data_IF_292984372741
#
_entry.id   IF_292984372741
#
_cell.length_a   1.000
_cell.length_b   1.000
_cell.length_c   1.000
_cell.angle_alpha   90.00
_cell.angle_beta   90.00
_cell.angle_gamma   90.00
#
_symmetry.space_group_name_H-M   'P 1'
#
loop_
_entity.id
_entity.type
_entity.pdbx_description
1 polymer ?
#
# COMPACT_ATOMS: atom_id res chain seq x y z
N UNK A 1 -10.51 36.82 -27.87
CA UNK A 1 -8.98 35.67 -28.02
C UNK A 1 -8.65 35.41 -26.98
N UNK A 2 -9.11 36.06 -25.32
CA UNK A 2 -8.59 35.97 -24.10
C UNK A 2 -9.18 34.96 -23.21
N UNK A 3 -10.58 35.00 -23.43
CA UNK A 3 -11.22 33.73 -22.85
C UNK A 3 -11.16 32.53 -22.88
N UNK A 4 -10.64 32.23 -24.25
CA UNK A 4 -10.56 30.96 -25.02
C UNK A 4 -9.19 30.01 -24.33
N UNK A 5 -8.20 30.97 -24.13
CA UNK A 5 -7.07 30.43 -23.69
C UNK A 5 -6.72 29.64 -22.04
N UNK A 6 -7.67 30.42 -21.62
CA UNK A 6 -7.63 29.78 -19.92
C UNK A 6 -8.34 28.89 -19.60
N UNK A 7 -9.16 28.11 -20.91
CA UNK A 7 -10.07 26.99 -20.57
C UNK A 7 -9.13 25.60 -21.14
N UNK A 8 -8.27 25.96 -22.37
CA UNK A 8 -7.04 25.14 -22.69
C UNK A 8 -6.44 24.76 -21.69
N UNK A 9 -5.65 25.31 -20.95
CA UNK A 9 -4.95 25.46 -19.84
C UNK A 9 -5.56 24.45 -18.47
N UNK A 10 -6.15 24.72 -18.19
CA UNK A 10 -7.45 24.12 -16.93
C UNK A 10 -7.54 22.40 -17.67
N UNK A 11 -8.14 22.27 -18.85
CA UNK A 11 -8.11 21.11 -19.52
C UNK A 11 -7.14 20.31 -19.40
N UNK A 12 -5.33 21.15 -20.15
CA UNK A 12 -4.46 20.24 -19.64
C UNK A 12 -4.10 19.62 -18.72
N UNK A 13 -4.44 20.51 -17.56
CA UNK A 13 -3.86 20.41 -16.01
C UNK A 13 -4.96 19.03 -15.74
N UNK A 14 -6.25 19.12 -15.52
CA UNK A 14 -7.04 17.87 -15.52
C UNK A 14 -6.46 16.58 -16.39
N UNK A 15 -6.10 16.75 -17.89
CA UNK A 15 -5.84 15.29 -18.00
C UNK A 15 -4.37 15.00 -17.59
N UNK A 16 -3.77 15.65 -17.02
CA UNK A 16 -2.68 15.26 -16.58
C UNK A 16 -3.11 14.45 -15.41
N UNK A 17 -3.91 15.13 -14.57
CA UNK A 17 -4.38 14.38 -13.18
C UNK A 17 -4.63 13.05 -13.42
N UNK A 18 -5.32 13.13 -14.85
CA UNK A 18 -6.40 11.67 -14.66
C UNK A 18 -5.39 10.52 -15.43
N UNK A 19 -4.43 11.06 -15.90
CA UNK A 19 -3.46 9.64 -16.29
C UNK A 19 -2.09 9.12 -15.24
N UNK A 20 -2.18 10.11 -14.20
CA UNK A 20 -2.10 9.81 -12.89
C UNK A 20 -2.67 8.48 -12.01
N UNK A 21 -3.51 8.88 -11.43
CA UNK A 21 -5.15 8.05 -11.31
C UNK A 21 -5.27 6.57 -11.60
N UNK A 22 -4.78 6.64 -12.98
CA UNK A 22 -4.76 5.68 -14.01
C UNK A 22 -4.07 4.15 -14.22
N UNK A 23 -2.84 4.38 -13.38
CA UNK A 23 -1.22 3.99 -13.11
C UNK A 23 -1.72 2.37 -12.22
N UNK A 24 -2.57 1.99 -11.45
CA UNK A 24 -2.93 0.76 -10.47
C UNK A 24 -3.29 -0.35 -11.43
N UNK A 25 -2.32 -0.81 -12.14
CA UNK A 25 -2.09 -2.24 -12.48
C UNK A 25 -1.05 -2.72 -13.15
N UNK A 26 -0.04 -3.04 -12.08
CA UNK A 26 0.66 -4.30 -12.47
C UNK A 26 1.37 -4.84 -11.40
N UNK A 27 1.47 -6.37 -11.14
CA UNK A 27 2.19 -6.81 -9.63
C UNK A 27 3.77 -7.07 -10.37
N UNK A 28 4.56 -6.51 -9.97
CA UNK A 28 6.12 -6.74 -10.15
C UNK A 28 6.63 -6.50 -8.33
N UNK A 29 7.37 -7.64 -8.21
CA UNK A 29 8.10 -7.16 -6.80
C UNK A 29 9.00 -6.43 -6.79
N UNK A 30 8.69 -5.19 -5.92
CA UNK A 30 9.24 -3.84 -6.41
C UNK A 30 9.71 -3.64 -4.53
N UNK A 31 10.52 -4.27 -3.88
CA UNK A 31 12.00 -4.18 -2.99
C UNK A 31 11.80 -2.51 -2.83
N UNK A 32 10.66 -1.52 -3.06
CA UNK A 32 10.72 -0.46 -2.84
C UNK A 32 10.39 0.52 -1.30
N UNK A 33 11.22 0.36 -0.25
CA UNK A 33 10.59 1.19 1.02
C UNK A 33 10.66 2.60 1.49
N UNK A 34 9.97 3.03 0.53
CA UNK A 34 8.82 3.82 0.63
C UNK A 34 8.13 3.67 2.24
N UNK A 35 8.62 3.57 2.85
CA UNK A 35 8.18 3.68 4.69
C UNK A 35 6.99 4.38 4.39
N UNK A 36 6.02 4.90 3.48
CA UNK A 36 4.42 4.51 4.45
C UNK A 36 4.35 3.30 5.44
N UNK A 37 4.31 3.57 6.69
CA UNK A 37 4.26 2.97 7.67
C UNK A 37 2.72 2.32 7.36
N UNK A 38 2.24 1.30 6.86
CA UNK A 38 1.02 1.23 6.17
C UNK A 38 0.49 0.04 7.40
N UNK A 39 -0.09 0.64 7.78
CA UNK A 39 -1.10 0.05 9.31
C UNK A 39 -1.09 -1.33 8.72
N UNK A 40 -0.53 -2.38 9.08
CA UNK A 40 -0.97 -3.71 9.80
C UNK A 40 -2.32 -3.94 9.67
N UNK A 41 -3.12 -4.08 8.64
CA UNK A 41 -4.54 -4.45 9.24
C UNK A 41 -4.86 -5.81 9.20
N UNK A 42 -6.02 -6.23 10.12
CA UNK A 42 -6.24 -7.63 9.93
C UNK A 42 -6.70 -8.32 8.28
N UNK A 43 -6.29 -9.60 8.40
CA UNK A 43 -5.77 -10.52 6.93
C UNK A 43 -4.64 -10.21 5.98
N UNK A 44 -3.76 -9.17 6.77
CA UNK A 44 -2.62 -9.02 6.07
C UNK A 44 -1.57 -10.30 6.03
N UNK A 45 -1.04 -10.63 4.78
CA UNK A 45 0.09 -11.41 5.00
C UNK A 45 1.49 -10.76 5.54
N UNK A 46 1.97 -11.78 6.76
CA UNK A 46 2.92 -11.19 7.53
C UNK A 46 3.87 -12.68 7.31
N UNK A 47 5.18 -12.36 7.54
CA UNK A 47 6.73 -12.82 7.83
C UNK A 47 6.85 -12.77 9.31
N UNK A 48 7.26 -13.51 10.04
CA UNK A 48 8.03 -13.45 11.37
C UNK A 48 9.76 -13.26 10.82
N UNK A 49 10.34 -12.19 11.33
CA UNK A 49 12.00 -11.82 10.92
C UNK A 49 12.55 -12.81 12.00
N UNK A 50 11.91 -12.54 13.29
CA UNK A 50 12.60 -13.31 14.33
C UNK A 50 12.05 -14.34 15.33
N UNK A 51 12.42 -15.40 16.48
CA UNK A 51 12.14 -16.05 17.15
C UNK A 51 12.80 -17.79 16.75
N UNK A 52 11.84 -18.33 17.29
CA UNK A 52 11.73 -20.21 16.69
C UNK A 52 10.57 -20.12 15.32
N UNK A 53 10.09 -19.05 15.04
CA UNK A 53 9.28 -19.35 13.42
C UNK A 53 9.71 -18.12 13.02
N UNK A 54 10.65 -18.07 12.90
CA UNK A 54 11.84 -16.83 12.30
C UNK A 54 11.62 -17.54 10.48
N UNK A 55 11.50 -16.79 9.45
CA UNK A 55 10.77 -16.99 8.49
C UNK A 55 9.56 -17.39 8.08
N UNK A 56 8.42 -18.07 9.07
CA UNK A 56 7.02 -18.59 8.45
C UNK A 56 6.72 -17.41 8.01
N UNK A 57 5.57 -17.70 7.22
CA UNK A 57 4.74 -16.86 6.27
C UNK A 57 3.24 -17.41 7.27
N UNK A 58 2.60 -16.23 7.39
CA UNK A 58 0.94 -16.29 8.30
C UNK A 58 -0.07 -15.60 8.01
N UNK A 59 -1.30 -15.13 8.11
CA UNK A 59 -2.13 -14.29 8.21
C UNK A 59 -2.49 -13.80 9.52
N UNK A 60 -2.27 -12.30 9.26
CA UNK A 60 -2.45 -11.58 10.75
C UNK A 60 -3.86 -11.51 11.14
N UNK A 61 -4.61 -11.94 11.88
CA UNK A 61 -5.51 -12.68 12.74
C UNK A 61 -6.40 -11.17 13.35
N UNK A 62 -5.17 -10.60 14.36
CA UNK A 62 -5.34 -10.18 15.42
C UNK A 62 -4.12 -9.22 16.09
N UNK A 63 -3.93 -7.77 15.67
CA UNK A 63 -3.10 -6.85 16.64
C UNK A 63 -3.77 -5.61 17.81
N UNK A 64 -3.34 -6.45 18.58
CA UNK A 64 -3.60 -5.16 20.07
C UNK A 64 -2.67 -4.64 19.76
N UNK A 65 -2.84 -3.03 19.57
CA UNK A 65 -1.86 -1.98 19.71
C UNK A 65 -1.60 -1.67 20.82
N UNK A 66 -2.12 -1.57 21.40
CA UNK A 66 -2.06 -1.05 23.49
C UNK A 66 -0.85 -2.01 23.75
N UNK A 67 -1.04 -3.11 23.64
CA UNK A 67 0.42 -3.94 23.61
C UNK A 67 1.31 -4.40 23.22
N UNK A 68 1.05 -3.79 21.57
CA UNK A 68 2.02 -4.49 20.91
C UNK A 68 1.88 -6.20 20.85
N UNK A 69 1.03 -6.77 21.02
CA UNK A 69 0.83 -8.00 20.44
C UNK A 69 -0.07 -8.71 19.54
N UNK A 70 0.12 -9.54 18.77
CA UNK A 70 0.13 -9.83 17.40
C UNK A 70 -0.62 -11.55 17.65
N UNK A 71 -1.79 -11.63 16.91
CA UNK A 71 -2.17 -13.27 16.77
C UNK A 71 -2.15 -13.40 15.06
N UNK A 72 -1.16 -14.44 14.84
CA UNK A 72 -1.66 -14.69 13.32
C UNK A 72 -1.58 -16.39 13.45
N UNK A 73 -2.42 -16.98 12.75
CA UNK A 73 -1.83 -17.97 11.87
C UNK A 73 -1.03 -18.68 11.22
N UNK A 74 -0.37 -19.71 11.07
CA UNK A 74 0.36 -20.34 10.09
C UNK A 74 -0.52 -20.69 8.89
N UNK A 75 0.31 -20.31 7.73
CA UNK A 75 -0.14 -21.45 6.64
C UNK A 75 0.43 -22.40 6.87
N UNK A 76 -0.93 -24.01 6.56
CA UNK A 76 -0.15 -25.46 6.50
C UNK A 76 0.83 -25.74 5.23
#
# INVERSE_FOLDING_TARGET
DELQRAEEEEEASLASRKLLLASDSENVDSLAATETKEKLAAGSTVRLLSGTFAEFLGNLKKLNRKTAKVCYNFFD
#
